data_IF_981994406317
#
_entry.id   IF_981994406317
#
_cell.length_a   1.000
_cell.length_b   1.000
_cell.length_c   1.000
_cell.angle_alpha   90.00
_cell.angle_beta   90.00
_cell.angle_gamma   90.00
#
_symmetry.space_group_name_H-M   'P 1'
#
loop_
_entity.id
_entity.type
_entity.pdbx_description
1 polymer ?
#
# COMPACT_ATOMS: atom_id res chain seq x y z
N UNK A 1 -8.25 1.75 -11.58
CA UNK A 1 -7.27 2.09 -13.12
C UNK A 1 -7.92 3.48 -13.50
N UNK A 2 -9.13 3.60 -13.96
CA UNK A 2 -9.13 5.20 -14.47
C UNK A 2 -9.05 5.74 -13.83
N UNK A 3 -8.72 6.14 -12.89
CA UNK A 3 -8.59 7.20 -11.72
C UNK A 3 -6.98 7.66 -11.95
N UNK A 4 -6.27 6.13 -12.21
CA UNK A 4 -4.60 6.74 -12.11
C UNK A 4 -4.54 7.21 -13.85
N UNK A 5 -5.35 7.10 -14.92
CA UNK A 5 -4.61 7.73 -16.17
C UNK A 5 -5.18 9.35 -16.59
N UNK A 6 -6.05 9.20 -15.74
CA UNK A 6 -6.62 10.87 -15.30
C UNK A 6 -5.89 12.05 -15.44
N UNK A 7 -4.77 11.55 -14.67
CA UNK A 7 -3.18 12.69 -14.17
C UNK A 7 -2.38 12.34 -15.70
N UNK A 8 -1.83 13.33 -16.35
CA UNK A 8 -1.20 13.49 -16.97
C UNK A 8 0.44 13.78 -16.74
N UNK A 9 0.68 14.69 -15.77
CA UNK A 9 2.05 15.00 -15.61
C UNK A 9 2.67 13.98 -13.72
N UNK A 10 1.49 14.33 -13.02
CA UNK A 10 1.67 14.44 -11.51
C UNK A 10 0.69 13.73 -11.34
N UNK A 11 0.69 12.44 -10.27
CA UNK A 11 -0.50 11.74 -9.87
C UNK A 11 -0.06 11.97 -8.18
N UNK A 12 -0.87 12.35 -7.15
CA UNK A 12 -0.77 12.57 -5.39
C UNK A 12 -1.75 11.36 -4.90
N UNK A 13 -2.21 10.52 -4.68
CA UNK A 13 -2.66 9.57 -3.93
C UNK A 13 -2.51 9.73 -2.22
N UNK A 14 -4.18 10.02 -1.69
CA UNK A 14 -3.72 10.08 -0.15
C UNK A 14 -4.89 9.28 0.11
N UNK A 15 -4.87 8.99 1.56
CA UNK A 15 -5.70 7.97 2.50
C UNK A 15 -5.76 8.35 3.58
N UNK A 16 -6.42 8.05 4.89
CA UNK A 16 -6.49 8.52 5.86
C UNK A 16 -6.75 6.67 6.36
N UNK A 17 -6.10 7.14 7.72
CA UNK A 17 -5.98 6.21 8.27
C UNK A 17 -7.03 6.03 9.62
N UNK A 18 -8.28 6.61 9.38
CA UNK A 18 -9.42 7.06 10.37
C UNK A 18 -10.30 7.98 9.57
N UNK A 19 -11.42 7.66 9.62
CA UNK A 19 -12.74 8.30 8.98
C UNK A 19 -13.37 8.06 9.92
N UNK A 20 -13.91 9.21 9.80
CA UNK A 20 -15.85 9.46 9.90
C UNK A 20 -16.59 8.94 8.96
N UNK A 21 -17.45 7.59 9.09
CA UNK A 21 -18.64 7.69 8.21
C UNK A 21 -19.69 7.63 9.37
N UNK A 22 -20.93 8.23 8.69
CA UNK A 22 -22.14 8.08 9.26
C UNK A 22 -21.89 8.49 11.02
N UNK A 23 -21.27 9.30 11.63
CA UNK A 23 -20.78 9.92 12.40
C UNK A 23 -20.17 8.86 13.44
N UNK A 24 -19.94 7.66 13.25
CA UNK A 24 -18.85 6.62 13.74
C UNK A 24 -17.62 7.08 13.29
N UNK A 25 -16.26 7.23 14.10
CA UNK A 25 -15.07 6.64 13.46
C UNK A 25 -14.31 5.55 13.15
N UNK A 26 -14.04 5.13 12.33
CA UNK A 26 -13.64 4.35 12.00
C UNK A 26 -12.20 3.90 11.29
N UNK A 27 -11.24 2.95 11.51
CA UNK A 27 -10.03 2.78 10.82
C UNK A 27 -10.38 2.46 9.77
N UNK A 28 -9.50 2.61 8.74
CA UNK A 28 -9.55 2.34 7.81
C UNK A 28 -8.35 2.20 6.72
N UNK A 29 -7.72 0.83 6.14
CA UNK A 29 -6.97 0.41 5.32
C UNK A 29 -6.57 1.32 4.53
N UNK A 30 -5.10 1.27 3.36
CA UNK A 30 -4.75 1.72 2.75
C UNK A 30 -5.55 1.35 1.44
N UNK A 31 -5.62 1.44 0.10
CA UNK A 31 -6.10 0.86 -0.85
C UNK A 31 -5.08 -0.11 -1.24
N UNK A 32 -5.14 -1.40 -1.41
CA UNK A 32 -4.54 -2.49 -2.73
C UNK A 32 -4.22 -2.03 -3.35
N UNK A 33 -4.34 -1.10 -4.54
CA UNK A 33 -4.06 -0.79 -5.40
C UNK A 33 -2.89 0.28 -5.42
N UNK A 34 -2.92 0.72 -4.29
CA UNK A 34 -1.36 1.34 -3.82
C UNK A 34 -0.18 0.60 -4.11
N UNK A 35 -0.58 -0.73 -3.66
CA UNK A 35 0.84 -1.98 -3.75
C UNK A 35 1.25 -2.25 -4.94
N UNK A 36 -0.08 -2.10 -6.02
CA UNK A 36 0.06 -2.81 -7.33
C UNK A 36 1.00 -1.59 -7.79
N UNK A 37 1.63 -0.71 -7.41
CA UNK A 37 1.71 0.12 -8.21
C UNK A 37 3.48 0.10 -8.09
N UNK A 38 4.42 -0.03 -9.07
CA UNK A 38 6.18 -0.37 -8.75
C UNK A 38 6.47 0.61 -7.89
N UNK A 39 7.22 0.11 -7.23
CA UNK A 39 7.84 1.17 -5.98
C UNK A 39 9.08 2.11 -6.52
N UNK A 40 9.12 1.96 -7.72
CA UNK A 40 10.05 2.89 -8.68
C UNK A 40 9.55 3.96 -8.97
N UNK A 41 8.05 4.37 -8.73
CA UNK A 41 7.06 5.12 -9.45
C UNK A 41 6.43 5.83 -8.00
N UNK A 42 6.83 5.32 -7.28
CA UNK A 42 5.91 5.48 -5.90
C UNK A 42 7.09 6.54 -4.99
N UNK A 43 6.41 7.62 -4.12
CA UNK A 43 7.46 8.25 -3.38
C UNK A 43 6.24 8.43 -2.03
N UNK A 44 6.88 8.21 -1.06
CA UNK A 44 6.32 8.08 0.38
C UNK A 44 6.27 9.51 1.14
N UNK A 45 5.08 10.53 1.31
CA UNK A 45 5.41 11.48 2.42
C UNK A 45 4.75 11.15 3.47
N UNK A 46 5.18 10.91 4.34
CA UNK A 46 4.64 10.52 6.11
C UNK A 46 4.88 11.78 6.88
N UNK A 47 4.34 12.12 7.51
CA UNK A 47 4.14 13.33 8.08
C UNK A 47 4.74 13.79 9.40
N UNK A 48 5.29 12.10 9.68
CA UNK A 48 5.88 11.97 10.99
C UNK A 48 7.67 11.85 10.57
N UNK A 49 8.36 12.25 11.13
CA UNK A 49 9.97 12.63 10.26
C UNK A 49 10.79 11.50 10.44
N UNK A 50 9.94 10.75 9.62
CA UNK A 50 10.83 9.65 9.55
C UNK A 50 11.14 8.77 7.86
N UNK A 51 11.73 9.24 7.42
CA UNK A 51 12.41 8.82 6.07
C UNK A 51 12.33 7.57 6.04
N UNK A 52 11.88 6.96 4.94
CA UNK A 52 11.26 5.15 4.90
C UNK A 52 11.47 5.07 3.63
N UNK A 53 12.14 3.57 3.53
CA UNK A 53 13.01 2.94 2.32
C UNK A 53 12.17 2.96 1.59
N UNK A 54 12.37 2.43 0.37
CA UNK A 54 11.53 1.99 -0.96
C UNK A 54 11.36 0.41 -0.10
N UNK A 55 9.62 -0.02 -0.07
CA UNK A 55 8.92 -1.25 0.10
C UNK A 55 9.50 -1.86 -1.06
N UNK A 56 10.65 -2.69 -0.81
CA UNK A 56 11.14 -3.38 -1.73
C UNK A 56 10.97 -5.25 -1.29
N UNK A 57 10.07 -6.11 -1.67
CA UNK A 57 9.33 -7.03 -1.62
C UNK A 57 9.14 -7.61 0.03
N UNK A 58 7.47 -7.55 0.16
CA UNK A 58 7.41 -8.56 0.98
C UNK A 58 6.70 -10.05 0.06
N UNK A 59 7.97 -11.04 0.21
CA UNK A 59 7.99 -12.08 -0.34
C UNK A 59 7.09 -12.59 0.07
N UNK A 60 6.27 -13.55 -0.89
CA UNK A 60 5.47 -14.33 -0.74
C UNK A 60 6.36 -15.68 0.21
N UNK A 61 5.77 -16.25 1.64
CA UNK A 61 6.07 -17.65 1.39
C UNK A 61 5.71 -18.44 1.03
N UNK A 62 5.92 -18.57 -0.02
CA UNK A 62 5.51 -19.92 -1.07
C UNK A 62 6.30 -21.08 -0.13
N UNK A 63 5.12 -21.73 -0.24
CA UNK A 63 4.82 -23.42 -0.20
C UNK A 63 6.37 -24.08 -0.11
N UNK A 64 6.25 -25.06 0.79
CA UNK A 64 7.49 -26.35 -0.08
C UNK A 64 8.39 -27.00 1.14
N UNK A 65 7.91 -27.61 1.79
CA UNK A 65 9.11 -28.75 2.76
C UNK A 65 7.78 -29.48 3.83
N UNK A 66 7.56 -30.70 3.90
CA UNK A 66 8.19 -31.98 3.10
C UNK A 66 7.68 -32.53 4.06
N UNK A 67 6.98 -33.64 3.28
CA UNK A 67 6.59 -35.06 3.99
C UNK A 67 7.57 -35.74 4.69
N UNK A 68 7.50 -36.09 5.68
CA UNK A 68 8.30 -37.12 6.81
C UNK A 68 7.10 -38.45 7.66
N UNK A 69 6.45 -39.27 7.34
CA UNK A 69 6.98 -40.46 7.27
C UNK A 69 6.86 -40.75 9.15
N UNK A 70 5.94 -41.51 9.64
CA UNK A 70 5.52 -42.47 10.79
C UNK A 70 4.35 -43.05 11.03
#
# INVERSE_FOLDING_TARGET
YVGLTRARERLFVSYAESRRIHGETRPAMASRFIEEIPAEHLTEVRLRGTVDRPVSARATPGAGRGGFGG
#
